data_IF_003528952922
#
_entry.id   IF_003528952922
#
_cell.length_a   1.000
_cell.length_b   1.000
_cell.length_c   1.000
_cell.angle_alpha   90.00
_cell.angle_beta   90.00
_cell.angle_gamma   90.00
#
_symmetry.space_group_name_H-M   'P 1'
#
loop_
_entity.id
_entity.type
_entity.pdbx_description
1 polymer ?
#
# COMPACT_ATOMS: atom_id res chain seq x y z
N UNK A 1 -18.19 3.16 -59.47
CA UNK A 1 -18.64 2.87 -58.10
C UNK A 1 -16.88 2.83 -57.45
N UNK A 2 -16.50 3.72 -56.33
CA UNK A 2 -15.77 3.42 -55.79
C UNK A 2 -15.74 3.54 -54.43
N UNK A 3 -15.25 1.79 -53.91
CA UNK A 3 -15.80 1.60 -52.43
C UNK A 3 -14.23 2.42 -51.67
N UNK A 4 -14.40 3.34 -50.63
CA UNK A 4 -12.87 3.55 -50.42
C UNK A 4 -13.21 3.02 -48.99
N UNK A 5 -12.04 2.34 -48.54
CA UNK A 5 -12.12 1.67 -47.53
C UNK A 5 -11.11 2.71 -46.54
N UNK A 6 -12.39 2.93 -45.70
CA UNK A 6 -11.89 3.94 -44.10
C UNK A 6 -10.84 2.66 -43.44
N UNK A 7 -9.55 2.80 -43.65
CA UNK A 7 -8.39 2.55 -42.97
C UNK A 7 -9.19 3.21 -41.00
N UNK A 8 -9.52 3.13 -40.30
CA UNK A 8 -9.63 3.46 -39.01
C UNK A 8 -8.25 2.47 -38.62
N UNK A 9 -7.54 4.04 -38.56
CA UNK A 9 -6.27 3.24 -38.17
C UNK A 9 -6.47 3.87 -36.39
N UNK A 10 -6.67 2.44 -35.79
CA UNK A 10 -6.92 3.06 -34.19
C UNK A 10 -5.20 2.97 -34.24
N UNK A 11 -5.49 3.80 -33.39
CA UNK A 11 -4.15 5.13 -32.56
C UNK A 11 -4.68 4.48 -31.12
N UNK A 12 -3.86 3.38 -31.05
CA UNK A 12 -3.69 2.69 -29.68
C UNK A 12 -2.51 3.97 -29.54
N UNK A 13 -2.77 4.90 -29.13
CA UNK A 13 -2.58 5.72 -28.04
C UNK A 13 -2.12 4.97 -26.63
N UNK A 14 -1.01 4.24 -26.64
CA UNK A 14 -0.46 3.95 -25.34
C UNK A 14 -0.82 5.36 -24.44
N UNK A 15 -1.98 5.06 -23.44
CA UNK A 15 -2.30 5.66 -22.48
C UNK A 15 -1.15 5.89 -21.78
N UNK A 16 -0.28 6.89 -21.51
CA UNK A 16 0.53 7.52 -20.72
C UNK A 16 -0.38 8.40 -19.52
N UNK A 17 -1.01 8.05 -18.74
CA UNK A 17 -2.01 8.38 -17.77
C UNK A 17 -1.34 7.06 -16.42
N UNK A 18 -1.09 7.54 -15.22
CA UNK A 18 -1.98 8.93 -14.66
C UNK A 18 -1.35 9.32 -12.96
N UNK A 19 -1.25 10.10 -12.42
CA UNK A 19 -0.48 10.19 -11.03
C UNK A 19 -0.68 9.19 -10.50
N UNK A 20 0.53 8.51 -9.47
CA UNK A 20 0.73 7.42 -8.94
C UNK A 20 0.06 6.78 -7.88
N UNK A 21 -0.82 7.49 -7.13
CA UNK A 21 -1.35 7.12 -5.95
C UNK A 21 -2.04 6.04 -5.92
N UNK A 22 -1.97 5.34 -4.40
CA UNK A 22 -2.20 3.86 -4.46
C UNK A 22 -2.99 3.96 -2.92
N UNK A 23 -4.61 3.42 -3.10
CA UNK A 23 -5.41 3.83 -1.47
C UNK A 23 -5.55 2.41 -0.96
N UNK A 24 -4.65 2.39 0.03
CA UNK A 24 -5.10 1.25 1.20
C UNK A 24 -5.98 1.46 2.62
N UNK A 25 -6.77 -0.09 2.17
CA UNK A 25 -7.82 0.12 3.69
C UNK A 25 -7.66 -1.24 4.03
N UNK A 26 -7.04 -1.10 5.37
CA UNK A 26 -7.59 -2.23 6.37
C UNK A 26 -8.50 -2.64 6.41
N UNK A 27 -8.80 -4.23 6.57
CA UNK A 27 -10.11 -4.48 6.70
C UNK A 27 -9.87 -5.58 8.00
N UNK A 28 -8.55 -6.12 8.15
CA UNK A 28 -8.69 -6.72 9.48
C UNK A 28 -7.04 -6.98 9.56
N UNK A 29 -6.51 -6.46 10.88
CA UNK A 29 -5.01 -6.33 11.60
C UNK A 29 -5.11 -7.16 12.89
N UNK A 30 -4.03 -7.83 12.54
CA UNK A 30 -3.23 -8.39 14.00
C UNK A 30 -2.11 -7.61 14.47
N UNK A 31 -2.09 -7.09 15.80
CA UNK A 31 -1.14 -6.56 16.07
C UNK A 31 -0.49 -7.83 17.59
N UNK A 32 0.39 -7.87 17.91
CA UNK A 32 1.31 -8.58 19.02
C UNK A 32 2.31 -7.67 19.54
N UNK A 33 1.98 -6.77 20.59
CA UNK A 33 3.20 -6.24 21.46
C UNK A 33 4.13 -7.25 22.22
N UNK A 34 4.87 -7.47 22.11
CA UNK A 34 5.46 -8.28 23.50
C UNK A 34 7.03 -7.49 24.04
N UNK A 35 6.88 -7.39 25.40
CA UNK A 35 7.94 -6.72 25.94
C UNK A 35 8.76 -8.07 26.60
N UNK A 36 9.45 -7.78 27.69
CA UNK A 36 10.55 -8.29 28.73
C UNK A 36 9.31 -9.41 29.73
N UNK A 37 7.98 -8.60 29.54
CA UNK A 37 7.37 -9.38 30.85
C UNK A 37 5.83 -9.72 30.84
N UNK A 38 5.25 -9.25 29.23
CA UNK A 38 3.94 -9.66 29.08
C UNK A 38 3.92 -9.32 27.70
N UNK A 39 2.81 -10.36 27.07
CA UNK A 39 2.16 -9.92 25.66
C UNK A 39 1.12 -9.36 25.19
N UNK A 40 1.00 -8.53 24.67
CA UNK A 40 -0.07 -8.11 24.06
C UNK A 40 -0.77 -7.91 22.78
N UNK A 41 -2.04 -8.50 22.77
CA UNK A 41 -2.79 -8.66 21.00
C UNK A 41 -3.93 -7.49 21.28
N UNK A 42 -4.23 -7.16 19.59
CA UNK A 42 -4.74 -6.44 19.43
C UNK A 42 -5.63 -6.60 18.00
N UNK A 43 -7.07 -6.79 17.76
CA UNK A 43 -7.22 -7.28 16.21
C UNK A 43 -8.39 -6.03 15.58
N UNK A 44 -8.41 -5.66 14.77
CA UNK A 44 -9.70 -4.58 14.30
C UNK A 44 -9.13 -4.42 12.68
N UNK A 45 -9.98 -3.40 12.39
CA UNK A 45 -9.64 -2.69 11.14
C UNK A 45 -8.95 -1.59 11.73
N UNK A 46 -7.83 -0.71 11.65
CA UNK A 46 -6.75 0.14 12.27
C UNK A 46 -6.97 1.26 11.33
N UNK A 47 -6.59 1.17 10.13
CA UNK A 47 -5.88 2.82 8.92
C UNK A 47 -6.22 2.20 7.63
N UNK A 48 -6.23 3.94 7.23
CA UNK A 48 -6.05 3.64 5.67
C UNK A 48 -4.84 4.25 5.55
N UNK A 49 -4.42 3.87 3.99
CA UNK A 49 -3.30 4.35 3.50
C UNK A 49 -3.48 4.67 2.12
N UNK A 50 -2.76 6.24 2.24
CA UNK A 50 -2.05 6.54 0.43
C UNK A 50 -0.68 6.60 0.24
N UNK A 51 -0.56 5.58 -0.33
CA UNK A 51 0.93 5.76 -0.94
C UNK A 51 1.40 5.98 -2.26
N UNK A 52 2.01 6.64 -2.62
CA UNK A 52 2.82 7.37 -3.88
C UNK A 52 3.98 7.08 -4.12
N UNK A 53 3.81 6.52 -5.92
CA UNK A 53 5.25 5.97 -6.03
C UNK A 53 6.02 6.55 -6.78
N UNK A 54 7.25 6.87 -6.74
CA UNK A 54 8.22 7.54 -7.85
C UNK A 54 9.45 6.49 -7.82
N UNK A 55 9.25 6.14 -9.11
CA UNK A 55 10.35 4.88 -9.70
C UNK A 55 10.05 3.87 -9.04
N UNK A 56 11.12 3.07 -8.24
CA UNK A 56 10.77 2.34 -7.38
C UNK A 56 10.46 2.48 -6.05
N UNK A 57 10.39 3.96 -5.52
CA UNK A 57 10.22 4.11 -4.11
C UNK A 57 8.88 4.40 -4.18
N UNK A 58 8.39 3.76 -3.04
CA UNK A 58 7.10 3.93 -2.38
C UNK A 58 6.97 4.93 -1.05
N UNK A 59 6.13 5.86 -0.92
CA UNK A 59 5.63 6.86 0.01
C UNK A 59 4.26 6.43 0.56
N UNK A 60 4.14 5.72 1.22
CA UNK A 60 2.54 5.60 2.59
C UNK A 60 2.93 6.11 3.71
N UNK A 61 1.71 6.72 3.75
CA UNK A 61 0.70 7.61 4.34
C UNK A 61 -0.41 6.92 5.12
N UNK A 62 -0.16 7.06 6.40
CA UNK A 62 -1.57 6.67 7.38
C UNK A 62 -2.12 7.75 7.84
N UNK A 63 -3.61 7.89 7.40
CA UNK A 63 -4.77 8.17 7.59
C UNK A 63 -5.58 7.31 8.56
N UNK A 64 -5.51 7.30 10.13
CA UNK A 64 -6.37 6.77 10.69
C UNK A 64 -7.52 7.78 11.07
N UNK A 65 -8.57 7.64 11.23
CA UNK A 65 -10.39 7.92 11.34
C UNK A 65 -10.13 8.64 12.90
N UNK A 66 -8.70 8.59 13.67
CA UNK A 66 -8.86 9.01 15.03
C UNK A 66 -7.16 9.55 15.79
N UNK A 67 -5.97 9.56 14.91
CA UNK A 67 -5.30 10.10 15.41
C UNK A 67 -4.37 10.95 14.31
N UNK A 68 -4.42 11.89 14.56
CA UNK A 68 -3.31 13.52 14.09
C UNK A 68 -3.36 13.65 12.81
N UNK A 69 -4.42 13.79 11.93
CA UNK A 69 -3.80 15.25 11.11
C UNK A 69 -3.27 16.29 11.89
N UNK A 70 -1.80 16.01 11.52
CA UNK A 70 -1.26 17.75 12.06
C UNK A 70 -1.32 18.75 10.86
N UNK A 71 -2.18 19.61 10.71
CA UNK A 71 -1.91 20.59 10.08
C UNK A 71 -2.24 19.70 8.24
N UNK A 72 -3.49 19.19 8.36
CA UNK A 72 -3.49 18.88 7.21
C UNK A 72 -3.44 17.71 6.51
N UNK A 73 -2.23 17.18 7.18
CA UNK A 73 -0.97 16.00 6.47
C UNK A 73 -0.85 15.00 7.31
N UNK A 74 -1.12 13.47 6.92
CA UNK A 74 -0.58 12.67 7.87
C UNK A 74 0.34 12.41 9.07
N UNK A 75 0.23 12.11 9.85
CA UNK A 75 1.02 12.02 11.56
C UNK A 75 2.40 10.56 10.94
N UNK A 76 2.37 9.69 9.77
CA UNK A 76 3.93 8.83 9.88
C UNK A 76 3.79 8.33 8.38
N UNK A 77 5.23 8.54 8.05
CA UNK A 77 5.25 8.31 6.80
C UNK A 77 6.04 7.17 6.94
N UNK A 78 5.50 6.16 5.70
CA UNK A 78 6.53 5.10 5.73
C UNK A 78 6.86 4.38 4.37
N UNK A 79 8.10 3.92 4.30
CA UNK A 79 8.62 4.05 2.55
C UNK A 79 8.96 3.05 2.85
N UNK A 80 9.28 2.24 1.10
CA UNK A 80 9.04 0.90 0.60
C UNK A 80 9.72 0.96 -0.80
N UNK A 81 10.21 0.04 -1.02
CA UNK A 81 11.34 -0.06 -2.12
C UNK A 81 9.94 -1.38 -2.58
N UNK A 82 10.10 -0.92 -4.23
CA UNK A 82 9.07 -2.00 -5.40
C UNK A 82 10.40 -2.90 -5.24
N UNK A 83 9.89 -4.06 -4.77
CA UNK A 83 10.67 -5.79 -5.69
C UNK A 83 10.70 -6.41 -6.79
N UNK A 84 8.86 -6.47 -6.52
CA UNK A 84 8.63 -6.69 -8.08
C UNK A 84 7.47 -6.36 -8.72
N UNK A 85 7.25 -6.05 -9.40
CA UNK A 85 5.68 -5.26 -10.03
C UNK A 85 5.14 -5.85 -11.17
N UNK A 86 4.02 -6.72 -11.51
CA UNK A 86 3.31 -6.33 -13.15
C UNK A 86 2.03 -6.36 -12.70
N UNK A 87 1.37 -6.60 -13.89
CA UNK A 87 -0.08 -5.81 -13.76
C UNK A 87 -0.88 -6.73 -12.74
N UNK A 88 -0.81 -7.74 -12.33
CA UNK A 88 -1.62 -8.59 -11.17
C UNK A 88 -1.02 -8.63 -9.86
N UNK A 89 0.13 -8.22 -9.37
CA UNK A 89 0.71 -8.05 -8.33
C UNK A 89 1.81 -7.03 -8.00
N UNK A 90 1.77 -6.71 -6.74
CA UNK A 90 3.68 -6.02 -6.71
C UNK A 90 3.95 -5.96 -5.04
N UNK A 91 5.26 -6.48 -4.68
CA UNK A 91 5.81 -6.44 -4.09
C UNK A 91 6.55 -5.32 -3.51
N UNK A 92 6.10 -4.93 -2.56
CA UNK A 92 7.19 -4.00 -1.55
C UNK A 92 7.61 -4.52 -0.44
N UNK A 93 8.96 -3.84 -0.03
CA UNK A 93 9.45 -3.72 1.18
C UNK A 93 10.02 -2.46 2.07
N UNK A 94 10.05 -3.01 3.15
CA UNK A 94 10.07 -1.68 3.61
C UNK A 94 11.36 -1.40 4.46
N UNK A 95 11.94 0.24 3.87
CA UNK A 95 13.20 0.92 4.09
C UNK A 95 13.63 0.44 5.33
N UNK A 96 12.89 1.25 6.50
CA UNK A 96 13.22 1.34 7.87
C UNK A 96 13.09 -0.09 8.70
N UNK A 97 12.40 -1.18 8.80
CA UNK A 97 12.23 -2.06 9.25
C UNK A 97 12.09 -3.36 8.53
N UNK A 98 12.06 -4.60 9.40
CA UNK A 98 11.51 -5.69 8.98
C UNK A 98 10.10 -5.40 8.30
N UNK A 99 9.48 -5.35 6.83
CA UNK A 99 7.81 -5.40 6.68
C UNK A 99 7.77 -5.52 5.22
N UNK A 100 7.22 -6.17 4.74
CA UNK A 100 6.70 -6.55 3.53
C UNK A 100 4.98 -6.22 3.26
N UNK A 101 4.91 -5.52 1.69
CA UNK A 101 3.34 -4.98 1.40
C UNK A 101 3.47 -6.24 0.34
N UNK A 102 2.15 -6.65 0.12
CA UNK A 102 1.81 -7.84 -1.25
C UNK A 102 0.32 -7.21 -1.72
N UNK A 103 0.56 -6.38 -2.81
CA UNK A 103 -0.80 -6.09 -3.39
C UNK A 103 -1.28 -7.00 -4.41
N UNK A 104 -2.30 -7.79 -4.81
CA UNK A 104 -2.96 -8.28 -5.47
C UNK A 104 -3.92 -7.89 -6.00
N UNK A 105 -3.14 -7.05 -7.21
CA UNK A 105 -3.73 -5.41 -7.95
C UNK A 105 -4.97 -6.14 -8.79
N UNK A 106 -5.37 -7.34 -9.23
CA UNK A 106 -6.24 -7.69 -10.12
C UNK A 106 -7.49 -8.27 -9.49
N UNK A 107 -7.11 -8.60 -7.47
CA UNK A 107 -8.30 -9.02 -7.05
C UNK A 107 -8.46 -7.60 -5.53
N UNK A 108 -7.92 -6.43 -6.25
CA UNK A 108 -8.20 -5.27 -5.42
C UNK A 108 -7.68 -6.16 -4.01
N UNK A 109 -7.05 -6.72 -3.41
CA UNK A 109 -6.64 -7.18 -1.62
C UNK A 109 -5.12 -6.80 -1.78
N UNK A 110 -4.62 -6.54 -0.59
CA UNK A 110 -3.32 -6.65 0.21
C UNK A 110 -2.83 -7.57 0.95
N UNK A 111 -2.03 -7.50 1.25
CA UNK A 111 -1.61 -7.78 2.37
C UNK A 111 -0.12 -7.31 3.08
N UNK A 112 -0.15 -6.75 4.55
CA UNK A 112 0.97 -6.23 4.75
C UNK A 112 1.33 -6.93 6.10
N UNK A 113 3.02 -6.94 6.75
CA UNK A 113 3.12 -7.75 7.60
C UNK A 113 4.52 -6.90 7.84
N UNK A 114 4.81 -6.28 9.34
CA UNK A 114 5.56 -5.53 10.10
C UNK A 114 5.96 -5.99 11.49
N UNK A 115 7.44 -5.51 11.85
CA UNK A 115 7.57 -5.88 12.45
C UNK A 115 8.76 -4.77 13.02
N UNK A 116 9.01 -4.34 14.38
CA UNK A 116 9.73 -2.99 14.55
C UNK A 116 10.19 -3.23 15.95
N UNK A 117 11.38 -3.34 16.49
CA UNK A 117 12.01 -3.47 17.15
C UNK A 117 12.06 -2.05 18.08
N UNK A 118 11.70 -1.61 19.39
CA UNK A 118 11.72 -0.70 20.17
C UNK A 118 12.14 -0.72 21.87
N UNK A 119 12.43 0.42 22.07
CA UNK A 119 13.33 0.20 23.68
C UNK A 119 12.15 -0.88 24.41
N UNK A 120 10.90 -0.86 24.19
CA UNK A 120 9.85 -1.05 25.28
C UNK A 120 10.01 -2.37 24.44
N UNK A 121 10.25 -3.16 23.63
CA UNK A 121 9.76 -4.32 22.71
C UNK A 121 9.81 -4.52 21.67
N UNK A 122 8.87 -5.90 21.27
CA UNK A 122 9.17 -5.57 19.80
C UNK A 122 7.17 -5.82 19.57
N UNK A 123 7.18 -5.05 18.37
CA UNK A 123 5.64 -5.06 17.31
C UNK A 123 5.53 -5.81 16.22
N UNK A 124 4.69 -6.76 16.33
CA UNK A 124 4.69 -7.73 15.28
C UNK A 124 3.10 -7.13 14.72
N UNK A 125 2.89 -6.04 13.31
CA UNK A 125 1.88 -6.21 12.81
C UNK A 125 1.31 -7.22 11.41
N UNK A 126 0.29 -8.04 11.71
CA UNK A 126 -0.31 -8.31 10.34
C UNK A 126 -1.67 -8.18 10.12
N UNK A 127 -1.66 -7.76 8.42
CA UNK A 127 -2.57 -6.96 8.10
C UNK A 127 -3.52 -7.28 6.70
N UNK A 128 -4.35 -7.68 6.18
CA UNK A 128 -5.35 -7.65 5.35
C UNK A 128 -6.23 -6.57 5.07
N UNK A 129 -6.34 -5.96 3.75
CA UNK A 129 -6.97 -4.89 3.30
C UNK A 129 -7.90 -5.38 1.74
N UNK A 130 -8.25 -3.78 1.17
CA UNK A 130 -8.58 -3.36 0.04
C UNK A 130 -7.92 -2.41 -0.76
N UNK A 131 -7.42 -2.93 -2.12
CA UNK A 131 -6.92 -1.82 -2.83
C UNK A 131 -7.86 -1.16 -3.31
N UNK A 132 -8.51 -0.10 -3.05
CA UNK A 132 -9.57 1.41 -3.27
C UNK A 132 -9.64 1.78 -4.59
N UNK A 133 -8.33 1.91 -4.63
CA UNK A 133 -7.99 2.97 -6.14
C UNK A 133 -5.99 2.28 -6.59
N UNK A 134 -6.07 1.81 -7.65
CA UNK A 134 -4.78 1.72 -8.08
C UNK A 134 -4.63 2.46 -9.64
N UNK A 135 -3.88 3.11 -10.72
CA UNK A 135 -3.59 3.72 -11.74
C UNK A 135 -2.43 3.41 -12.57
#
# INVERSE_FOLDING_TARGET
MKVIYSLLLYSYSTLILASGEIWLQETNCMVIGSNAFELHSKQGSLSDYICSKNGKSITCSNTSSGATMSGGKPSALTSYTVILEDQEFAIWDADSHSGIIILLLKHKRYSAASTHIRSEGLITKHCVGEVKSHY
#
